data_IF_586392163670
#
_entry.id   IF_586392163670
#
_cell.length_a   1.000
_cell.length_b   1.000
_cell.length_c   1.000
_cell.angle_alpha   90.00
_cell.angle_beta   90.00
_cell.angle_gamma   90.00
#
_symmetry.space_group_name_H-M   'P 1'
#
loop_
_entity.id
_entity.type
_entity.pdbx_description
1 polymer ?
#
# COMPACT_ATOMS: atom_id res chain seq x y z
N UNK A 1 -13.97 22.46 -6.81
CA UNK A 1 -13.10 22.61 -5.29
C UNK A 1 -13.03 20.78 -5.85
N UNK A 2 -11.27 20.27 -5.88
CA UNK A 2 -11.45 18.86 -6.32
C UNK A 2 -11.69 18.04 -5.14
N UNK A 3 -12.20 17.04 -5.57
CA UNK A 3 -11.70 15.94 -4.32
C UNK A 3 -10.68 14.81 -4.56
N UNK A 4 -9.36 15.22 -3.94
CA UNK A 4 -8.46 14.32 -4.16
C UNK A 4 -8.18 12.99 -3.07
N UNK A 5 -8.58 12.28 -3.59
CA UNK A 5 -9.16 10.87 -2.82
C UNK A 5 -9.42 9.97 -3.59
N UNK A 6 -9.01 8.36 -3.17
CA UNK A 6 -9.39 6.67 -3.43
C UNK A 6 -10.94 6.67 -3.10
N UNK A 7 -11.93 6.16 -4.00
CA UNK A 7 -13.18 5.40 -3.71
C UNK A 7 -13.12 4.13 -4.07
N UNK A 8 -11.91 3.54 -4.82
CA UNK A 8 -12.53 1.87 -4.59
C UNK A 8 -10.50 1.67 -5.01
N UNK A 9 -10.36 0.33 -4.41
CA UNK A 9 -9.07 -0.32 -4.70
C UNK A 9 -9.14 -1.53 -5.42
N UNK A 10 -8.59 -1.87 -6.48
CA UNK A 10 -8.57 -3.04 -6.53
C UNK A 10 -7.36 -3.95 -6.80
N UNK A 11 -6.83 -4.89 -6.47
CA UNK A 11 -5.68 -5.63 -6.46
C UNK A 11 -5.67 -6.61 -7.34
N UNK A 12 -4.42 -7.16 -8.14
CA UNK A 12 -4.98 -8.23 -9.64
C UNK A 12 -4.32 -9.65 -8.60
N UNK A 13 -5.60 -9.74 -8.54
CA UNK A 13 -5.51 -11.26 -7.76
C UNK A 13 -4.40 -12.52 -8.44
N UNK A 14 -3.87 -11.97 -10.03
CA UNK A 14 -2.59 -13.34 -10.13
C UNK A 14 -1.69 -13.16 -9.36
N UNK A 15 -1.30 -12.03 -8.90
CA UNK A 15 -0.31 -11.48 -8.02
C UNK A 15 -0.42 -11.50 -6.39
N UNK A 16 -1.19 -12.07 -5.50
CA UNK A 16 -1.38 -11.88 -4.46
C UNK A 16 -0.71 -13.32 -3.82
N UNK A 17 0.03 -13.23 -3.11
CA UNK A 17 0.48 -13.87 -2.27
C UNK A 17 -0.37 -14.47 -0.99
N UNK A 18 -1.12 -15.41 -1.02
CA UNK A 18 -2.55 -15.77 -0.10
C UNK A 18 -1.42 -16.38 1.01
N UNK A 19 -1.08 -16.33 2.31
CA UNK A 19 -0.43 -16.29 3.07
C UNK A 19 -0.60 -16.95 4.32
N UNK A 20 -1.94 -16.00 5.43
CA UNK A 20 -3.00 -16.52 6.18
C UNK A 20 -4.12 -16.04 6.42
N UNK A 21 -4.98 -16.22 7.37
CA UNK A 21 -6.27 -15.26 7.77
C UNK A 21 -5.94 -14.19 7.78
N UNK A 22 -4.62 -13.73 8.73
CA UNK A 22 -4.80 -12.32 9.59
C UNK A 22 -3.64 -11.56 8.61
N UNK A 23 -3.16 -11.76 7.85
CA UNK A 23 -2.77 -10.76 6.56
C UNK A 23 -3.61 -10.83 5.26
N UNK A 24 -5.01 -11.65 5.50
CA UNK A 24 -6.03 -11.01 4.74
C UNK A 24 -6.82 -10.54 5.11
N UNK A 25 -6.91 -10.43 6.45
CA UNK A 25 -7.86 -9.69 7.39
C UNK A 25 -6.86 -7.89 7.32
N UNK A 26 -5.30 -7.74 7.75
CA UNK A 26 -5.12 -6.72 7.20
C UNK A 26 -5.05 -5.93 6.17
N UNK A 27 -4.58 -6.71 5.31
CA UNK A 27 -5.59 -6.15 3.55
C UNK A 27 -6.85 -5.22 3.45
N UNK A 28 -7.97 -6.25 3.92
CA UNK A 28 -9.36 -5.62 4.65
C UNK A 28 -9.35 -4.52 5.09
N UNK A 29 -8.57 -4.44 6.24
CA UNK A 29 -8.45 -3.14 6.91
C UNK A 29 -8.12 -1.72 6.25
N UNK A 30 -6.85 -2.53 5.35
CA UNK A 30 -5.69 -1.62 5.26
C UNK A 30 -6.89 -0.47 3.50
N UNK A 31 -7.34 -1.81 2.71
CA UNK A 31 -8.35 -0.65 1.77
C UNK A 31 -9.46 -0.34 2.67
N UNK A 32 -9.79 -0.71 3.76
CA UNK A 32 -11.19 -0.02 4.68
C UNK A 32 -10.65 1.26 5.01
N UNK A 33 -9.74 1.68 5.30
CA UNK A 33 -9.35 2.40 6.31
C UNK A 33 -8.80 3.56 5.16
N UNK A 34 -8.60 2.77 4.44
CA UNK A 34 -7.53 3.94 2.52
C UNK A 34 -9.17 4.90 1.93
N UNK A 35 -10.20 3.82 1.55
CA UNK A 35 -11.36 4.43 1.56
C UNK A 35 -11.89 5.53 2.34
N UNK A 36 -11.94 5.02 3.22
CA UNK A 36 -12.72 5.82 4.38
C UNK A 36 -11.87 7.42 4.92
N UNK A 37 -10.40 7.49 4.98
CA UNK A 37 -9.49 8.33 4.89
C UNK A 37 -8.35 8.53 4.50
N UNK A 38 -8.27 9.04 3.29
CA UNK A 38 -7.03 9.27 2.43
C UNK A 38 -6.63 10.34 1.67
N UNK A 39 -5.59 11.07 1.55
CA UNK A 39 -5.08 12.35 0.44
C UNK A 39 -4.45 11.47 -0.62
N UNK A 40 -5.15 12.01 -1.75
CA UNK A 40 -4.32 11.26 -3.12
C UNK A 40 -4.45 12.16 -4.14
N UNK A 41 -3.72 12.92 -4.30
CA UNK A 41 -3.93 13.77 -5.51
C UNK A 41 -2.48 13.64 -6.90
N UNK A 42 -3.00 12.66 -8.48
CA UNK A 42 -2.04 13.14 -9.19
C UNK A 42 -1.59 14.49 -9.51
N UNK A 43 0.02 14.32 -9.74
CA UNK A 43 0.70 15.93 -9.74
C UNK A 43 -0.18 16.63 -11.43
N UNK A 44 -0.05 15.59 -12.28
CA UNK A 44 -0.49 15.78 -13.92
C UNK A 44 -2.31 16.37 -13.86
N UNK A 45 -2.19 17.59 -14.31
CA UNK A 45 -3.48 18.00 -14.96
C UNK A 45 -4.58 17.61 -15.89
N UNK A 46 -4.98 17.25 -15.42
CA UNK A 46 -6.49 16.72 -16.63
C UNK A 46 -6.93 17.47 -17.40
N UNK A 47 -7.05 17.35 -18.76
CA UNK A 47 -7.83 18.41 -19.88
C UNK A 47 -8.55 18.95 -19.24
N UNK A 48 -9.47 18.11 -18.95
CA UNK A 48 -11.24 18.62 -18.64
C UNK A 48 -11.23 18.65 -16.71
N UNK A 49 -10.17 19.63 -16.13
CA UNK A 49 -9.62 19.47 -14.88
C UNK A 49 -10.60 18.93 -14.14
N UNK A 50 -10.67 17.22 -14.49
CA UNK A 50 -11.19 16.37 -13.24
C UNK A 50 -9.66 16.45 -12.04
N UNK A 51 -10.60 16.42 -10.91
CA UNK A 51 -9.57 16.35 -9.92
C UNK A 51 -9.88 15.22 -8.60
N UNK A 52 -10.53 14.32 -9.23
CA UNK A 52 -11.22 13.45 -8.45
C UNK A 52 -12.61 13.48 -8.12
N UNK A 53 -13.03 12.45 -7.75
CA UNK A 53 -12.26 11.00 -7.09
C UNK A 53 -11.75 10.21 -7.79
N UNK A 54 -11.21 9.04 -7.06
CA UNK A 54 -10.05 8.06 -8.30
C UNK A 54 -10.50 6.71 -7.86
N UNK A 55 -10.23 5.97 -8.86
CA UNK A 55 -10.18 4.63 -8.56
C UNK A 55 -8.97 4.32 -8.93
N UNK A 56 -8.44 3.19 -7.65
CA UNK A 56 -6.59 2.63 -8.28
C UNK A 56 -6.96 0.88 -8.26
N UNK A 57 -5.99 0.90 -9.32
CA UNK A 57 -5.61 -0.88 -9.15
C UNK A 57 -4.15 -1.03 -9.30
N UNK A 58 -4.15 -1.07 -8.41
CA UNK A 58 -2.19 -2.28 -8.12
C UNK A 58 -2.08 -3.08 -8.69
N UNK A 59 -1.00 -3.50 -8.87
CA UNK A 59 -0.51 -5.37 -9.50
C UNK A 59 1.00 -4.70 -9.53
N UNK A 60 1.60 -6.01 -9.48
CA UNK A 60 3.27 -6.48 -9.72
C UNK A 60 3.69 -6.84 -10.70
N UNK A 61 4.40 -6.12 -11.89
CA UNK A 61 4.92 -7.38 -12.92
C UNK A 61 6.66 -7.02 -12.71
N UNK A 62 7.70 -8.13 -12.90
CA UNK A 62 9.21 -7.89 -12.92
C UNK A 62 9.53 -6.79 -12.31
N UNK A 63 8.97 -6.65 -10.76
CA UNK A 63 9.37 -6.19 -9.56
C UNK A 63 9.58 -4.74 -9.99
N UNK A 64 8.18 -4.39 -10.61
CA UNK A 64 7.49 -2.91 -10.83
C UNK A 64 5.84 -2.56 -9.90
N UNK A 65 5.88 -2.03 -9.03
CA UNK A 65 4.14 -1.81 -8.92
C UNK A 65 3.45 -0.52 -10.40
N UNK A 66 2.44 -1.15 -10.62
CA UNK A 66 1.75 -0.33 -11.55
C UNK A 66 0.34 0.15 -11.08
N UNK A 67 0.15 1.52 -10.76
CA UNK A 67 -0.87 2.11 -9.94
C UNK A 67 -1.42 2.60 -10.99
N UNK A 68 -2.60 1.99 -11.27
CA UNK A 68 -3.57 2.70 -12.62
C UNK A 68 -4.91 3.38 -12.16
N UNK A 69 -4.79 4.55 -12.40
CA UNK A 69 -5.75 5.42 -11.76
C UNK A 69 -7.05 5.70 -12.93
N UNK A 70 -8.25 5.62 -12.03
CA UNK A 70 -9.32 5.99 -13.17
C UNK A 70 -10.22 7.19 -12.66
N UNK A 71 -10.93 7.11 -13.23
CA UNK A 71 -12.29 8.52 -13.23
C UNK A 71 -13.06 7.78 -12.04
N UNK A 72 -14.25 7.73 -11.53
CA UNK A 72 -15.17 7.37 -10.71
C UNK A 72 -16.13 6.48 -11.39
N UNK A 73 -16.25 6.88 -12.74
CA UNK A 73 -16.94 6.71 -14.11
C UNK A 73 -16.11 5.17 -14.19
N UNK A 74 -15.11 4.84 -14.14
CA UNK A 74 -14.08 3.98 -14.45
C UNK A 74 -13.50 4.50 -15.69
N UNK A 75 -13.36 5.94 -16.02
CA UNK A 75 -12.42 5.65 -17.13
C UNK A 75 -11.48 6.13 -16.99
N UNK A 76 -10.36 5.25 -17.64
CA UNK A 76 -8.92 5.79 -17.47
C UNK A 76 -8.62 6.95 -17.72
N UNK A 77 -7.32 7.15 -16.62
CA UNK A 77 -6.66 8.51 -16.89
C UNK A 77 -5.07 8.04 -16.71
N UNK A 78 -4.58 7.74 -15.92
CA UNK A 78 -3.12 6.98 -16.20
C UNK A 78 -2.63 5.89 -15.58
N UNK A 79 -1.07 5.39 -15.65
CA UNK A 79 -0.64 4.01 -15.32
C UNK A 79 0.45 4.59 -14.40
N UNK A 80 1.01 4.86 -13.60
CA UNK A 80 2.24 5.06 -12.36
C UNK A 80 2.68 4.07 -12.65
N UNK A 81 4.12 3.66 -12.77
CA UNK A 81 5.14 2.51 -12.42
C UNK A 81 5.93 2.84 -11.53
N UNK A 82 6.31 2.14 -10.35
CA UNK A 82 7.38 2.74 -9.67
C UNK A 82 8.02 1.29 -9.27
N UNK A 83 9.66 1.51 -9.61
CA UNK A 83 10.70 0.36 -9.72
C UNK A 83 10.37 -0.13 -7.75
N UNK A 84 10.25 -1.48 -7.52
CA UNK A 84 9.91 -1.77 -5.95
C UNK A 84 11.52 -2.09 -5.41
N UNK A 85 12.45 -1.87 -6.32
CA UNK A 85 13.65 -2.75 -5.98
C UNK A 85 14.05 -2.07 -4.32
N UNK A 86 13.89 -0.55 -4.25
CA UNK A 86 14.42 -0.03 -2.61
C UNK A 86 13.27 -0.92 -1.81
N UNK A 87 12.23 -1.39 -2.20
CA UNK A 87 11.17 -1.94 -0.73
C UNK A 87 11.62 -3.26 -1.07
N UNK A 88 12.35 -3.60 -1.46
CA UNK A 88 12.61 -5.32 -1.39
C UNK A 88 13.01 -5.38 0.07
N UNK A 89 14.10 -4.73 0.95
CA UNK A 89 14.37 -4.89 1.94
C UNK A 89 13.19 -5.04 3.56
N UNK A 90 12.63 -3.02 3.30
CA UNK A 90 10.94 -3.56 3.93
C UNK A 90 10.16 -4.65 4.27
N UNK A 91 9.93 -5.02 2.64
CA UNK A 91 8.70 -6.25 2.47
C UNK A 91 9.39 -7.13 3.40
N UNK A 92 10.35 -7.62 3.23
CA UNK A 92 11.35 -8.79 4.04
C UNK A 92 11.27 -9.20 5.08
N UNK A 93 11.61 -7.53 6.12
CA UNK A 93 11.80 -7.26 7.21
C UNK A 93 10.62 -7.45 7.70
N UNK A 94 9.31 -6.71 6.90
CA UNK A 94 7.76 -6.64 7.24
C UNK A 94 7.70 -8.40 7.92
N UNK A 95 7.94 -9.23 6.50
CA UNK A 95 7.13 -10.58 6.47
C UNK A 95 8.18 -11.55 7.94
N UNK A 96 9.46 -11.07 8.37
CA UNK A 96 9.98 -11.44 8.92
C UNK A 96 9.79 -11.53 10.43
N UNK A 97 9.09 -10.14 10.84
CA UNK A 97 8.18 -9.77 11.83
C UNK A 97 7.28 -10.78 12.14
N UNK A 98 6.35 -10.39 11.20
CA UNK A 98 5.08 -11.41 11.01
C UNK A 98 5.29 -12.75 11.31
N UNK A 99 6.65 -13.41 11.20
CA UNK A 99 6.55 -15.13 11.21
C UNK A 99 6.92 -14.54 12.67
N UNK A 100 7.98 -14.24 12.66
CA UNK A 100 8.53 -14.08 14.52
C UNK A 100 6.92 -13.63 15.50
N UNK A 101 6.11 -13.27 15.21
CA UNK A 101 5.06 -12.87 15.91
C UNK A 101 4.13 -14.54 15.98
N UNK A 102 3.78 -14.77 14.76
CA UNK A 102 2.83 -15.90 14.64
C UNK A 102 3.94 -17.12 15.60
N UNK A 103 5.18 -17.44 15.52
CA UNK A 103 5.62 -18.48 16.46
C UNK A 103 5.89 -18.19 17.74
N UNK A 104 5.36 -16.80 18.05
CA UNK A 104 6.25 -15.99 19.27
C UNK A 104 4.82 -16.30 20.13
N UNK A 105 3.30 -15.89 19.60
CA UNK A 105 2.50 -15.29 20.28
C UNK A 105 1.27 -16.44 21.22
N UNK A 106 1.58 -17.87 20.74
CA UNK A 106 1.22 -18.67 21.86
C UNK A 106 1.92 -18.64 23.46
N UNK A 107 3.29 -18.43 23.67
CA UNK A 107 3.77 -17.98 24.74
C UNK A 107 4.70 -16.73 25.50
N UNK A 108 4.31 -16.06 24.08
CA UNK A 108 4.86 -14.29 24.57
C UNK A 108 4.62 -13.74 25.63
N UNK A 109 4.99 -13.07 25.86
CA UNK A 109 4.46 -12.20 27.14
C UNK A 109 4.04 -10.83 26.44
N UNK A 110 3.06 -10.16 27.38
CA UNK A 110 2.72 -8.68 26.40
C UNK A 110 3.54 -8.07 26.04
N UNK A 111 4.59 -7.55 27.00
CA UNK A 111 5.81 -6.79 26.75
C UNK A 111 6.22 -7.59 25.44
N UNK A 112 6.60 -8.85 24.82
CA UNK A 112 7.37 -9.21 23.73
C UNK A 112 6.61 -8.92 22.29
N UNK A 113 5.30 -9.02 22.87
CA UNK A 113 3.99 -8.68 21.52
C UNK A 113 4.02 -7.41 21.32
N UNK A 114 3.68 -6.38 22.15
CA UNK A 114 4.40 -4.87 21.99
C UNK A 114 6.13 -4.53 21.64
N UNK A 115 6.87 -5.21 21.81
CA UNK A 115 8.03 -4.96 20.91
C UNK A 115 8.07 -5.48 19.77
N UNK A 116 7.15 -6.13 19.14
CA UNK A 116 7.16 -7.12 17.99
C UNK A 116 6.44 -5.88 17.07
N UNK A 117 5.24 -5.73 17.58
CA UNK A 117 4.13 -4.52 17.27
C UNK A 117 4.75 -3.43 17.23
N UNK A 118 5.47 -2.76 17.80
CA UNK A 118 6.62 -1.80 17.61
C UNK A 118 7.59 -1.81 16.45
N UNK A 119 7.97 -3.31 16.33
CA UNK A 119 9.21 -3.09 15.04
C UNK A 119 8.11 -3.32 13.72
N UNK A 120 7.04 -3.91 13.68
CA UNK A 120 5.99 -3.89 12.67
C UNK A 120 6.06 -2.54 12.37
N UNK A 121 5.15 -2.01 13.00
CA UNK A 121 4.95 -0.13 13.04
C UNK A 121 6.50 0.45 12.80
N UNK A 122 7.29 0.50 13.06
CA UNK A 122 8.62 0.81 12.41
C UNK A 122 9.29 0.67 11.30
N UNK A 123 8.87 -0.82 10.64
CA UNK A 123 8.90 -0.75 9.26
C UNK A 123 8.25 -0.04 8.21
N UNK A 124 7.02 -0.22 8.69
CA UNK A 124 5.67 0.78 8.04
C UNK A 124 5.86 2.26 7.79
N UNK A 125 6.41 2.78 8.76
CA UNK A 125 6.53 3.80 9.22
C UNK A 125 8.14 4.29 7.94
N UNK A 126 8.53 3.57 7.78
CA UNK A 126 10.23 3.80 7.03
C UNK A 126 9.91 3.56 5.21
N UNK A 127 8.94 2.75 5.80
CA UNK A 127 8.46 2.37 3.63
C UNK A 127 7.57 3.61 3.48
N UNK A 128 6.63 3.82 4.17
CA UNK A 128 5.17 5.19 4.08
C UNK A 128 6.21 6.24 3.76
N UNK A 129 7.41 6.92 4.06
CA UNK A 129 8.04 7.56 3.94
C UNK A 129 8.75 7.56 2.60
N UNK A 130 9.79 6.38 2.58
CA UNK A 130 10.27 6.24 1.26
C UNK A 130 8.67 6.06 0.16
N UNK A 131 7.82 5.37 0.14
CA UNK A 131 6.75 5.69 -0.41
C UNK A 131 6.76 6.98 -1.21
N UNK A 132 6.02 8.30 -0.26
CA UNK A 132 5.75 9.47 -0.51
C UNK A 132 7.34 9.85 -1.03
N UNK A 133 8.27 9.45 -1.01
CA UNK A 133 9.52 10.16 -1.86
C UNK A 133 9.67 9.77 -2.91
N UNK A 134 9.04 8.49 -3.10
CA UNK A 134 8.92 8.28 -4.54
C UNK A 134 8.11 8.87 -5.32
N UNK A 135 7.09 9.10 -4.97
CA UNK A 135 5.71 9.62 -5.79
C UNK A 135 5.86 10.89 -5.62
N UNK A 136 6.57 11.48 -4.84
CA UNK A 136 7.10 13.11 -4.94
C UNK A 136 7.15 13.25 -6.43
N UNK A 137 6.16 15.08 -6.60
CA UNK A 137 6.04 15.30 -8.02
C UNK A 137 5.33 14.26 -8.96
N UNK A 138 4.78 13.24 -8.80
CA UNK A 138 3.45 12.43 -9.58
C UNK A 138 2.65 12.43 -8.77
N UNK A 139 2.40 11.90 -7.52
CA UNK A 139 1.22 11.77 -6.77
C UNK A 139 1.56 12.36 -5.26
N UNK A 140 0.67 13.05 -4.95
CA UNK A 140 0.83 13.75 -3.61
C UNK A 140 0.11 12.96 -2.83
N UNK A 141 0.33 12.43 -1.93
CA UNK A 141 -0.34 11.48 -0.45
C UNK A 141 0.13 11.54 0.69
N UNK A 142 -0.66 11.62 1.77
CA UNK A 142 -0.47 11.92 3.19
C UNK A 142 0.59 10.65 3.52
N UNK A 143 0.60 10.53 4.57
CA UNK A 143 1.55 9.39 5.50
C UNK A 143 0.72 8.21 5.93
N UNK A 144 -0.56 8.52 6.32
CA UNK A 144 -1.32 6.95 6.53
C UNK A 144 -1.84 6.72 4.92
N UNK A 145 -1.97 7.56 3.76
CA UNK A 145 -2.17 7.09 2.60
C UNK A 145 -1.31 5.60 2.24
N UNK A 146 0.10 6.48 2.48
CA UNK A 146 1.28 5.72 1.72
C UNK A 146 1.80 4.58 2.72
N UNK A 147 1.27 4.57 4.34
CA UNK A 147 1.56 3.08 5.19
C UNK A 147 0.28 2.23 5.03
N UNK A 148 -0.84 2.36 4.18
CA UNK A 148 -2.24 1.62 4.31
C UNK A 148 -1.31 1.66 2.76
N UNK A 149 -1.17 1.77 1.75
CA UNK A 149 -0.55 1.50 0.44
C UNK A 149 0.22 0.56 0.55
N UNK A 150 1.50 0.83 1.37
CA UNK A 150 2.38 -0.02 1.52
C UNK A 150 1.96 -1.33 2.22
N UNK A 151 0.97 -1.43 3.17
CA UNK A 151 0.29 -2.70 3.62
C UNK A 151 -0.28 -3.44 2.52
N UNK A 152 -0.67 -2.65 1.11
CA UNK A 152 -1.33 -3.92 0.06
C UNK A 152 -0.09 -4.03 -0.72
N UNK A 153 0.81 -3.20 -0.89
CA UNK A 153 1.94 -3.81 -1.99
C UNK A 153 2.58 -4.89 -1.42
N UNK A 154 2.79 -5.12 0.19
CA UNK A 154 3.36 -6.08 0.60
C UNK A 154 2.52 -7.28 0.39
N UNK A 155 0.92 -7.61 0.66
CA UNK A 155 0.11 -8.55 0.12
C UNK A 155 0.60 -8.64 -1.41
N UNK A 156 0.43 -7.80 -2.43
CA UNK A 156 1.00 -8.27 -3.77
C UNK A 156 2.51 -8.93 -3.70
N UNK A 157 2.62 -10.12 -4.79
CA UNK A 157 3.64 -10.76 -4.78
C UNK A 157 4.62 -9.97 -5.80
N UNK A 158 5.81 -9.79 -4.65
CA UNK A 158 7.07 -9.85 -5.48
C UNK A 158 7.73 -11.16 -6.02
N UNK A 159 7.54 -11.48 -7.38
CA UNK A 159 8.56 -12.63 -7.33
C UNK A 159 9.82 -11.85 -7.04
N UNK A 160 10.49 -13.01 -6.64
CA UNK A 160 12.26 -12.54 -6.38
C UNK A 160 12.84 -12.80 -7.82
#
# INVERSE_FOLDING_TARGET
MGDPRIIAVTLDEHTILWRNADIEQERRIAIFDLIEGNYFKPCRAYDDGYEGPYRIALSVEEGRLAIAIAREDGGPLETYVLGLGRFRRPIKDYFAICDSYYQAIRNATPQQIETIDMARRGVHNEAAELLKERLEGKIEIDFDTARRLFTLICVLHIKG
#
